data_IF_907082158418
#
_entry.id   IF_907082158418
#
_cell.length_a   1.000
_cell.length_b   1.000
_cell.length_c   1.000
_cell.angle_alpha   90.00
_cell.angle_beta   90.00
_cell.angle_gamma   90.00
#
_symmetry.space_group_name_H-M   'P 1'
#
loop_
_entity.id
_entity.type
_entity.pdbx_description
1 polymer ?
#
# COMPACT_ATOMS: atom_id res chain seq x y z
N UNK A 1 0.89 1.97 9.70
CA UNK A 1 0.71 0.56 9.72
C UNK A 1 -0.95 1.03 9.48
N UNK A 2 -1.61 1.16 8.11
CA UNK A 2 -2.99 0.93 8.22
C UNK A 2 -3.53 0.06 7.33
N UNK A 3 -4.93 -0.11 8.04
CA UNK A 3 -5.81 -1.57 7.34
C UNK A 3 -7.16 -0.63 7.12
N UNK A 4 -7.75 -0.81 5.47
CA UNK A 4 -9.11 -0.52 5.41
C UNK A 4 -9.70 -1.70 5.43
N UNK A 5 -11.41 -1.66 5.80
CA UNK A 5 -11.82 -3.08 5.26
C UNK A 5 -12.98 -2.56 4.87
N UNK A 6 -13.15 -3.35 3.57
CA UNK A 6 -14.82 -2.68 2.57
C UNK A 6 -15.55 -3.60 2.34
N UNK A 7 -16.85 -3.69 2.48
CA UNK A 7 -17.56 -4.78 1.71
C UNK A 7 -18.53 -3.98 0.73
N UNK A 8 -18.36 -5.03 -0.18
CA UNK A 8 -19.65 -4.35 -0.95
C UNK A 8 -20.96 -5.48 -1.16
N UNK A 9 -21.62 -4.87 -1.53
CA UNK A 9 -22.90 -5.00 -1.64
C UNK A 9 -23.50 -7.04 -2.64
N UNK A 10 -22.38 -7.05 -2.82
CA UNK A 10 -22.28 -8.71 -3.78
C UNK A 10 -21.89 -9.61 -2.91
N UNK A 11 -21.27 -9.75 -1.53
CA UNK A 11 -20.84 -10.03 -0.60
C UNK A 11 -19.46 -10.35 -0.83
N UNK A 12 -18.88 -9.59 -1.52
CA UNK A 12 -17.24 -9.29 -1.56
C UNK A 12 -16.41 -8.47 -0.57
N UNK A 13 -15.24 -9.14 0.03
CA UNK A 13 -14.74 -8.02 0.80
C UNK A 13 -13.34 -8.00 0.66
N UNK A 14 -13.33 -6.77 0.69
CA UNK A 14 -12.19 -5.95 -0.05
C UNK A 14 -11.20 -5.28 1.38
N UNK A 15 -10.44 -6.24 1.46
CA UNK A 15 -9.23 -5.97 2.87
C UNK A 15 -7.74 -5.34 1.79
N UNK A 16 -7.38 -3.67 2.11
CA UNK A 16 -6.44 -2.96 2.00
C UNK A 16 -5.46 -2.71 2.86
N UNK A 17 -4.56 -3.11 2.61
CA UNK A 17 -3.11 -2.41 3.69
C UNK A 17 -2.44 -1.86 3.20
N UNK A 18 -1.72 -0.41 3.54
CA UNK A 18 -1.10 0.27 3.51
C UNK A 18 0.07 -0.18 4.51
N UNK A 19 1.47 0.16 4.12
CA UNK A 19 2.60 -0.07 3.90
C UNK A 19 3.39 0.99 3.34
N UNK A 20 4.15 1.55 4.83
CA UNK A 20 5.01 2.85 4.33
C UNK A 20 6.57 2.59 4.68
N UNK A 21 7.62 2.59 4.05
CA UNK A 21 8.96 2.27 4.26
C UNK A 21 9.64 3.80 4.20
N UNK A 22 10.28 3.98 4.57
CA UNK A 22 11.46 5.33 4.55
C UNK A 22 13.10 4.71 4.38
N UNK A 23 13.59 5.29 3.38
CA UNK A 23 15.02 4.62 3.55
C UNK A 23 15.81 6.41 3.40
N UNK A 24 16.49 6.20 4.41
CA UNK A 24 17.73 7.60 4.13
C UNK A 24 18.84 7.27 3.26
N UNK A 25 19.37 8.15 2.36
CA UNK A 25 20.99 7.91 1.71
C UNK A 25 21.58 9.26 2.62
N UNK A 26 22.29 8.86 3.04
CA UNK A 26 23.55 10.10 3.94
C UNK A 26 23.79 10.69 2.74
N UNK A 27 24.70 9.90 2.58
CA UNK A 27 25.92 10.32 0.84
C UNK A 27 25.11 11.61 0.21
N UNK A 28 23.97 10.94 -0.42
CA UNK A 28 23.32 11.99 -1.40
C UNK A 28 22.54 12.84 -0.92
N UNK A 29 22.37 13.02 0.68
CA UNK A 29 20.90 13.73 1.23
C UNK A 29 19.80 13.46 0.57
N UNK A 30 19.20 12.28 0.62
CA UNK A 30 18.06 11.86 -0.13
C UNK A 30 17.20 11.12 0.98
N UNK A 31 16.33 11.16 0.89
CA UNK A 31 14.99 10.36 1.57
C UNK A 31 14.36 10.01 0.42
N UNK A 32 14.24 8.66 0.53
CA UNK A 32 13.04 8.08 -0.35
C UNK A 32 11.95 7.29 0.94
N UNK A 33 10.75 7.70 0.02
CA UNK A 33 9.28 7.28 0.66
C UNK A 33 8.80 6.15 -0.16
N UNK A 34 8.62 5.09 -0.09
CA UNK A 34 7.57 4.32 -1.13
C UNK A 34 6.49 4.17 0.16
N UNK A 35 5.43 4.05 -0.42
CA UNK A 35 4.20 3.54 -0.11
C UNK A 35 3.68 2.73 -1.01
N UNK A 36 2.92 1.25 -0.33
CA UNK A 36 2.41 0.15 -1.58
C UNK A 36 0.93 -0.03 -0.70
N UNK A 37 -0.15 -0.19 -1.91
CA UNK A 37 -1.12 -1.17 -0.84
C UNK A 37 -1.51 -2.30 -1.95
N UNK A 38 -1.51 -3.08 -0.71
CA UNK A 38 -2.09 -4.69 -0.90
C UNK A 38 -3.60 -5.11 -0.88
N UNK A 39 -4.60 -5.50 -1.77
CA UNK A 39 -5.69 -5.59 -1.89
C UNK A 39 -6.13 -7.09 -2.38
N UNK A 40 -6.63 -7.82 -0.76
CA UNK A 40 -7.51 -8.56 -0.89
C UNK A 40 -8.66 -9.02 -1.25
N UNK A 41 -9.01 -9.41 -1.84
CA UNK A 41 -10.77 -9.71 -2.44
C UNK A 41 -11.15 -11.45 -1.92
N UNK A 42 -11.93 -11.11 -1.39
CA UNK A 42 -12.88 -12.33 -0.86
C UNK A 42 -13.75 -12.24 -1.46
N UNK A 43 -14.25 -13.74 -2.47
CA UNK A 43 -15.88 -13.78 -2.85
C UNK A 43 -16.34 -15.05 -2.08
N UNK A 44 -17.03 -15.03 -0.89
CA UNK A 44 -17.74 -15.83 -0.28
C UNK A 44 -18.51 -16.83 -0.66
N UNK A 45 -19.29 -16.54 -2.04
CA UNK A 45 -20.13 -17.28 -2.59
C UNK A 45 -19.59 -18.16 -3.88
N UNK A 46 -18.22 -17.40 -4.56
CA UNK A 46 -17.36 -18.80 -4.96
C UNK A 46 -16.18 -19.59 -4.40
N UNK A 47 -16.37 -19.13 -2.82
CA UNK A 47 -15.27 -19.25 -2.21
C UNK A 47 -13.80 -19.33 -2.93
N UNK A 48 -13.53 -17.65 -3.13
CA UNK A 48 -12.63 -17.45 -4.31
C UNK A 48 -11.61 -16.40 -3.56
N UNK A 49 -10.38 -16.55 -3.22
CA UNK A 49 -9.47 -15.27 -2.79
C UNK A 49 -8.83 -14.88 -4.06
N UNK A 50 -8.83 -13.75 -3.96
CA UNK A 50 -8.11 -12.67 -4.90
C UNK A 50 -7.20 -11.69 -4.58
N UNK A 51 -5.48 -11.82 -4.74
CA UNK A 51 -4.86 -10.33 -4.07
C UNK A 51 -4.23 -9.54 -5.65
N UNK A 52 -4.39 -8.63 -5.29
CA UNK A 52 -3.27 -7.93 -6.46
C UNK A 52 -2.89 -6.74 -5.79
N UNK A 53 -1.54 -6.24 -6.10
CA UNK A 53 -0.89 -5.27 -5.55
C UNK A 53 -1.75 -4.00 -6.66
N UNK A 54 -1.98 -2.96 -5.90
CA UNK A 54 -3.30 -2.15 -6.47
C UNK A 54 -2.19 -0.53 -6.30
N UNK A 55 -1.04 -0.36 -6.13
CA UNK A 55 -0.54 0.66 -5.82
C UNK A 55 0.94 0.57 -5.43
N UNK A 56 2.13 1.26 -6.18
CA UNK A 56 3.17 1.60 -5.61
C UNK A 56 3.46 3.38 -6.00
N UNK A 57 3.80 3.74 -4.56
CA UNK A 57 4.32 4.70 -5.52
C UNK A 57 5.38 5.42 -4.18
N UNK A 58 6.41 6.05 -5.08
CA UNK A 58 7.72 6.73 -4.45
C UNK A 58 7.83 8.04 -4.09
N UNK A 59 7.93 8.99 -2.94
CA UNK A 59 8.52 9.88 -3.20
C UNK A 59 9.96 10.24 -2.40
N UNK A 60 10.85 11.06 -3.30
CA UNK A 60 12.19 11.50 -2.72
C UNK A 60 12.22 12.92 -2.40
N UNK A 61 12.62 13.12 -1.76
CA UNK A 61 13.16 14.38 -1.17
C UNK A 61 14.78 14.53 -0.85
N UNK A 62 14.94 15.57 -1.47
CA UNK A 62 16.25 16.13 -1.16
C UNK A 62 16.26 16.94 -0.12
N UNK A 63 17.21 16.43 1.29
CA UNK A 63 17.25 16.43 2.85
C UNK A 63 18.46 17.70 2.69
N UNK A 64 19.01 18.17 1.84
CA UNK A 64 19.63 19.55 1.46
C UNK A 64 18.17 20.36 1.76
N UNK A 65 18.16 20.30 3.20
CA UNK A 65 16.99 21.46 3.56
C UNK A 65 17.89 23.10 3.68
N UNK A 66 17.28 23.69 3.86
CA UNK A 66 16.84 25.48 4.19
C UNK A 66 17.94 25.19 5.40
#
# INVERSE_FOLDING_TARGET
MSISIQRKQDGELIFQQFYYKKVIIPELKIVICGVFSVVLQENFLMKRVSSHTQKLSFYYFNVSLM
#
